data_IF_223162075050
#
_entry.id   IF_223162075050
#
_cell.length_a   1.000
_cell.length_b   1.000
_cell.length_c   1.000
_cell.angle_alpha   90.00
_cell.angle_beta   90.00
_cell.angle_gamma   90.00
#
_symmetry.space_group_name_H-M   'P 1'
#
loop_
_entity.id
_entity.type
_entity.pdbx_description
1 polymer ?
#
# COMPACT_ATOMS: atom_id res chain seq x y z
N UNK A 1 -11.53 -25.47 3.76
CA UNK A 1 -10.37 -25.49 5.03
C UNK A 1 -10.11 -23.98 4.56
N UNK A 2 -10.30 -23.20 5.66
CA UNK A 2 -10.01 -21.99 5.61
C UNK A 2 -8.31 -21.62 5.40
N UNK A 3 -7.74 -21.02 4.27
CA UNK A 3 -6.39 -21.03 4.29
C UNK A 3 -6.62 -19.52 4.71
N UNK A 4 -5.42 -19.53 5.53
CA UNK A 4 -4.62 -18.61 6.56
C UNK A 4 -3.98 -17.49 6.09
N UNK A 5 -4.53 -16.34 5.68
CA UNK A 5 -4.11 -15.41 4.93
C UNK A 5 -3.43 -14.29 5.79
N UNK A 6 -1.75 -13.62 6.35
CA UNK A 6 -1.49 -12.58 6.91
C UNK A 6 -1.21 -11.33 5.79
N UNK A 7 -1.99 -10.13 6.58
CA UNK A 7 -1.88 -9.09 5.64
C UNK A 7 -1.48 -7.84 6.40
N UNK A 8 -0.85 -6.78 5.57
CA UNK A 8 -0.15 -5.70 6.17
C UNK A 8 -1.33 -4.25 5.44
N UNK A 9 -1.19 -3.17 6.03
CA UNK A 9 -1.22 -2.02 5.19
C UNK A 9 -0.06 -1.24 4.68
N UNK A 10 -0.10 -0.94 3.55
CA UNK A 10 1.57 -0.22 3.66
C UNK A 10 0.46 0.80 2.34
N UNK A 11 0.50 1.92 2.64
CA UNK A 11 -0.05 2.63 1.72
C UNK A 11 1.08 4.10 0.86
N UNK A 12 2.14 3.43 1.39
CA UNK A 12 3.42 4.74 0.46
C UNK A 12 4.40 3.66 0.41
N UNK A 13 5.63 3.67 -0.31
CA UNK A 13 6.93 3.14 -0.53
C UNK A 13 7.67 4.43 0.02
N UNK A 14 7.00 5.86 1.01
CA UNK A 14 8.14 6.92 1.34
C UNK A 14 7.73 7.08 2.72
N UNK A 15 8.51 7.07 3.73
CA UNK A 15 8.75 6.36 5.07
C UNK A 15 8.41 7.78 5.88
N UNK A 16 8.91 9.28 5.06
CA UNK A 16 8.47 10.36 5.53
C UNK A 16 6.58 10.52 5.56
N UNK A 17 5.69 9.95 4.30
CA UNK A 17 4.83 10.21 4.36
C UNK A 17 4.26 9.30 4.96
N UNK A 18 4.89 8.03 5.10
CA UNK A 18 4.20 7.31 6.22
C UNK A 18 4.49 8.16 7.70
N UNK A 19 5.45 8.64 8.17
CA UNK A 19 5.11 9.21 9.38
C UNK A 19 3.80 10.35 9.38
N UNK A 20 3.26 10.90 8.54
CA UNK A 20 2.88 12.21 8.55
C UNK A 20 1.08 11.26 8.85
N UNK A 21 0.96 10.41 8.00
CA UNK A 21 -0.32 9.57 8.56
C UNK A 21 -0.63 8.59 9.27
N UNK A 22 0.46 7.97 9.58
CA UNK A 22 0.74 6.49 10.53
C UNK A 22 2.63 6.92 11.50
N UNK A 23 2.33 8.23 12.36
CA UNK A 23 3.47 8.42 13.10
C UNK A 23 4.18 7.17 13.88
N UNK A 24 3.38 6.61 14.68
CA UNK A 24 3.22 5.03 15.10
C UNK A 24 3.70 3.91 14.87
N UNK A 25 3.25 3.68 13.92
CA UNK A 25 3.74 2.70 12.88
C UNK A 25 5.28 2.19 12.67
N UNK A 26 5.57 0.67 12.47
CA UNK A 26 6.98 0.66 11.58
C UNK A 26 7.06 1.05 10.64
N UNK A 27 8.48 1.04 10.22
CA UNK A 27 8.87 1.94 9.06
C UNK A 27 8.33 0.87 7.92
N UNK A 28 8.27 1.55 6.73
CA UNK A 28 7.91 0.66 5.45
C UNK A 28 9.05 -0.41 5.65
N UNK A 29 9.95 -0.28 5.23
CA UNK A 29 11.13 -1.22 5.25
C UNK A 29 11.09 -2.50 6.39
N UNK A 30 10.28 -2.33 7.89
CA UNK A 30 10.31 -3.37 8.57
C UNK A 30 9.27 -4.27 8.46
N UNK A 31 7.75 -3.47 7.93
CA UNK A 31 6.77 -4.01 7.29
C UNK A 31 7.01 -5.34 6.25
N UNK A 32 7.65 -4.73 5.21
CA UNK A 32 8.30 -5.67 4.33
C UNK A 32 9.19 -6.48 4.64
N UNK A 33 9.68 -5.93 5.36
CA UNK A 33 10.89 -7.67 5.98
C UNK A 33 10.00 -8.49 6.45
N UNK A 34 9.21 -8.30 7.76
CA UNK A 34 8.18 -8.93 7.84
C UNK A 34 7.44 -9.40 7.11
N UNK A 35 6.80 -9.02 5.93
CA UNK A 35 5.78 -9.84 5.24
C UNK A 35 6.68 -10.46 4.37
N UNK A 36 8.27 -10.57 3.82
CA UNK A 36 9.24 -11.11 3.31
C UNK A 36 9.11 -12.37 3.80
N UNK A 37 9.12 -12.37 5.35
CA UNK A 37 9.40 -14.00 5.97
C UNK A 37 8.21 -14.50 6.15
N UNK A 38 7.27 -13.97 6.29
CA UNK A 38 6.35 -14.75 6.47
C UNK A 38 5.66 -15.33 5.20
N UNK A 39 6.14 -15.05 3.97
CA UNK A 39 5.89 -15.75 2.77
C UNK A 39 6.79 -16.33 2.28
N UNK A 40 7.78 -16.32 2.68
CA UNK A 40 9.31 -17.66 2.49
C UNK A 40 8.86 -18.69 3.51
N UNK A 41 7.96 -18.66 5.00
CA UNK A 41 7.31 -19.46 5.56
C UNK A 41 6.31 -20.15 4.93
N UNK A 42 5.58 -20.44 3.43
CA UNK A 42 4.95 -20.65 3.03
C UNK A 42 3.55 -20.27 3.43
N UNK A 43 3.38 -19.06 3.84
CA UNK A 43 2.24 -18.41 4.33
C UNK A 43 1.12 -17.65 3.23
N UNK A 44 0.00 -17.66 2.64
CA UNK A 44 -0.58 -16.63 2.20
C UNK A 44 -0.52 -15.27 2.23
N UNK A 45 0.20 -14.43 1.41
CA UNK A 45 0.42 -12.75 2.18
C UNK A 45 -0.28 -12.27 1.27
N UNK A 46 -0.29 -11.14 1.75
CA UNK A 46 -1.13 -9.60 0.84
C UNK A 46 -1.02 -8.57 1.36
N UNK A 47 -0.78 -7.55 0.52
CA UNK A 47 -0.59 -6.26 0.88
C UNK A 47 -1.89 -5.30 0.57
N UNK A 48 -2.13 -4.49 1.68
CA UNK A 48 -3.70 -3.06 1.39
C UNK A 48 -2.71 -1.97 0.85
N UNK A 49 -2.51 -0.99 -0.05
CA UNK A 49 -2.38 -0.55 -0.58
C UNK A 49 -3.64 0.51 0.02
N UNK A 50 -3.87 0.97 1.25
CA UNK A 50 -5.20 1.38 1.89
C UNK A 50 -4.86 2.09 3.16
N UNK A 51 -4.90 3.90 2.74
CA UNK A 51 -5.14 4.39 1.68
C UNK A 51 -4.45 4.16 0.56
N UNK A 52 -4.32 4.52 -0.42
CA UNK A 52 -3.01 4.88 -1.79
C UNK A 52 -2.59 6.52 -1.55
N UNK A 53 -1.22 6.51 -0.51
CA UNK A 53 -1.02 7.74 -0.37
C UNK A 53 0.20 8.03 -1.26
N UNK A 54 0.76 9.54 -1.65
CA UNK A 54 1.63 9.87 -2.51
C UNK A 54 2.92 8.40 -2.31
N UNK A 55 4.03 8.82 -3.13
CA UNK A 55 4.51 7.61 -2.98
C UNK A 55 4.76 6.02 -3.26
N UNK A 56 3.28 5.77 -3.48
CA UNK A 56 3.05 4.28 -3.78
C UNK A 56 3.16 3.46 -5.08
N UNK A 57 3.31 4.23 -6.18
CA UNK A 57 4.14 3.72 -7.49
C UNK A 57 5.43 2.78 -7.66
N UNK A 58 6.07 2.86 -6.52
CA UNK A 58 7.55 2.71 -6.00
C UNK A 58 6.74 0.92 -5.20
N UNK A 59 5.89 0.54 -4.42
CA UNK A 59 5.54 -0.62 -3.84
C UNK A 59 5.40 -1.76 -5.06
N UNK A 60 5.02 -1.98 -6.16
CA UNK A 60 4.91 -2.90 -7.03
C UNK A 60 6.60 -3.79 -6.92
N UNK A 61 7.56 -2.99 -7.53
CA UNK A 61 8.67 -3.44 -7.07
C UNK A 61 9.15 -4.08 -5.89
N UNK A 62 8.88 -3.04 -5.05
CA UNK A 62 8.97 -3.48 -3.50
C UNK A 62 8.15 -4.90 -2.95
N UNK A 63 7.18 -5.38 -3.44
CA UNK A 63 5.89 -5.89 -3.39
C UNK A 63 6.32 -7.37 -3.77
N UNK A 64 7.11 -7.11 -5.29
CA UNK A 64 7.22 -8.71 -6.36
C UNK A 64 7.75 -9.50 -5.33
N UNK A 65 7.29 -10.75 -5.49
CA UNK A 65 7.88 -11.88 -4.68
C UNK A 65 7.80 -12.56 -3.47
N UNK A 66 6.99 -11.37 -2.51
CA UNK A 66 6.86 -11.32 -0.90
C UNK A 66 5.53 -10.90 -0.85
N UNK A 67 4.29 -11.30 -1.69
CA UNK A 67 2.46 -11.39 -1.48
C UNK A 67 2.12 -11.93 -3.02
N UNK A 68 0.97 -12.70 -2.21
CA UNK A 68 0.09 -13.56 -3.27
C UNK A 68 -1.08 -12.83 -4.01
N UNK A 69 -1.42 -11.41 -2.94
CA UNK A 69 -2.25 -10.32 -3.86
C UNK A 69 -1.82 -9.12 -3.43
N UNK A 70 -2.33 -8.00 -4.12
CA UNK A 70 -2.28 -6.63 -3.34
C UNK A 70 -3.87 -6.13 -3.49
N UNK A 71 -4.28 -5.14 -2.88
CA UNK A 71 -5.85 -4.81 -2.45
C UNK A 71 -5.29 -3.34 -2.73
N UNK A 72 -6.33 -2.56 -3.64
CA UNK A 72 -5.54 -0.92 -3.60
C UNK A 72 -7.51 -0.48 -3.11
N UNK A 73 -6.75 0.84 -2.21
CA UNK A 73 -8.11 1.41 -1.58
C UNK A 73 -7.89 2.52 -1.70
N UNK A 74 -9.00 3.68 -1.41
CA UNK A 74 -8.87 4.93 -1.28
C UNK A 74 -8.78 5.61 0.66
N UNK A 75 -8.58 6.91 0.91
CA UNK A 75 -8.99 7.44 1.94
C UNK A 75 -10.33 7.58 1.73
N UNK A 76 -11.22 6.88 2.74
CA UNK A 76 -12.44 6.97 3.10
C UNK A 76 -13.24 7.87 4.61
N UNK A 77 -12.29 7.99 4.99
CA UNK A 77 -12.55 8.71 6.25
C UNK A 77 -11.93 10.08 6.38
N UNK A 78 -12.90 11.11 6.44
CA UNK A 78 -12.06 12.48 6.85
C UNK A 78 -11.48 13.24 8.22
N UNK A 79 -11.35 11.87 9.17
CA UNK A 79 -9.80 11.98 10.58
C UNK A 79 -8.49 12.34 9.84
N UNK A 80 -8.33 12.29 8.52
CA UNK A 80 -6.95 12.97 7.93
C UNK A 80 -7.00 13.73 7.17
N UNK A 81 -7.58 14.76 7.23
CA UNK A 81 -8.28 15.62 6.45
C UNK A 81 -7.04 16.90 6.54
N UNK A 82 -6.94 17.14 7.96
CA UNK A 82 -5.78 17.68 8.26
C UNK A 82 -4.42 17.61 8.31
N UNK A 83 -3.82 16.36 7.68
CA UNK A 83 -2.79 16.12 7.69
C UNK A 83 -2.42 16.91 6.24
N UNK A 84 -3.88 16.41 5.14
CA UNK A 84 -3.60 16.89 3.86
C UNK A 84 -3.39 18.23 3.52
N UNK A 85 -3.91 19.00 4.62
CA UNK A 85 -3.96 20.20 4.68
C UNK A 85 -2.97 20.95 4.88
N UNK A 86 -2.50 20.54 6.28
CA UNK A 86 -1.38 20.77 6.94
C UNK A 86 0.19 20.87 6.26
N UNK A 87 0.16 19.79 5.31
CA UNK A 87 1.48 19.51 4.41
C UNK A 87 1.10 19.45 2.88
N UNK A 88 0.35 20.37 2.72
CA UNK A 88 -0.27 21.18 1.12
C UNK A 88 -0.34 19.36 0.43
N UNK A 89 -0.83 18.56 0.99
CA UNK A 89 -1.02 17.23 -0.01
C UNK A 89 -2.25 17.37 -0.53
N UNK A 90 -3.00 18.19 -0.67
CA UNK A 90 -4.65 17.79 -1.01
C UNK A 90 -4.84 17.73 -2.32
N UNK A 91 -3.70 17.69 -3.45
CA UNK A 91 -3.59 17.06 -4.87
C UNK A 91 -4.09 15.33 -4.64
N UNK A 92 -3.52 15.14 -3.78
CA UNK A 92 -3.63 13.19 -3.35
C UNK A 92 -4.61 13.19 -2.80
N UNK A 93 -5.52 13.50 -2.47
CA UNK A 93 -7.02 13.21 -1.69
C UNK A 93 -7.76 13.83 -3.03
N UNK A 94 -7.83 13.41 -4.10
CA UNK A 94 -9.03 13.51 -5.23
C UNK A 94 -8.75 12.36 -6.08
N UNK A 95 -10.37 12.27 -6.72
CA UNK A 95 -10.34 11.22 -7.62
C UNK A 95 -9.96 11.26 -8.42
N UNK A 96 -9.75 12.23 -8.84
CA UNK A 96 -8.32 11.86 -10.11
C UNK A 96 -6.94 10.81 -9.65
N UNK A 97 -6.70 11.68 -8.65
CA UNK A 97 -5.42 10.64 -7.97
C UNK A 97 -5.44 9.78 -7.89
N UNK A 98 -6.41 9.40 -7.13
CA UNK A 98 -6.43 7.68 -6.94
C UNK A 98 -6.82 7.02 -8.39
N UNK A 99 -7.80 7.47 -9.15
CA UNK A 99 -7.75 6.88 -10.18
C UNK A 99 -6.75 6.33 -10.97
N UNK A 100 -6.02 7.33 -10.99
CA UNK A 100 -5.00 7.27 -11.93
C UNK A 100 -3.41 5.93 -11.10
N UNK A 101 -3.54 6.32 -10.10
CA UNK A 101 -2.91 5.65 -9.19
C UNK A 101 -3.44 4.05 -9.31
N UNK A 102 -4.83 4.23 -9.46
CA UNK A 102 -5.56 2.84 -9.46
C UNK A 102 -4.76 1.98 -10.40
N UNK A 103 -5.24 3.01 -11.94
CA UNK A 103 -4.57 2.53 -13.52
C UNK A 103 -3.38 1.86 -13.12
N UNK A 104 -2.58 2.89 -12.79
CA UNK A 104 -0.80 2.52 -12.71
C UNK A 104 -0.35 1.30 -11.97
N UNK A 105 -0.90 1.19 -10.84
CA UNK A 105 -0.81 0.06 -9.68
C UNK A 105 -1.22 -1.39 -10.52
N UNK A 106 -1.99 -1.03 -11.14
CA UNK A 106 -2.96 -2.16 -11.49
C UNK A 106 -1.74 -3.16 -13.23
N UNK A 107 -1.71 -2.00 -13.59
CA UNK A 107 -0.78 -2.57 -14.75
C UNK A 107 0.53 -2.88 -14.62
N UNK A 108 1.15 -2.17 -13.51
CA UNK A 108 2.72 -2.72 -13.21
C UNK A 108 2.50 -4.06 -12.78
N UNK A 109 1.32 -4.34 -11.51
CA UNK A 109 1.37 -5.44 -10.25
C UNK A 109 1.26 -6.61 -11.92
N UNK A 110 0.28 -6.75 -12.61
CA UNK A 110 -0.15 -7.18 -13.89
C UNK A 110 0.97 -7.77 -14.88
N UNK A 111 1.94 -6.99 -15.16
CA UNK A 111 2.90 -6.95 -15.83
C UNK A 111 3.98 -7.75 -14.39
N UNK A 112 4.13 -7.70 -13.41
CA UNK A 112 4.86 -7.96 -12.67
C UNK A 112 4.05 -9.77 -12.37
N UNK A 113 3.14 -10.37 -12.82
CA UNK A 113 2.11 -11.09 -12.39
C UNK A 113 1.68 -11.47 -10.98
N UNK A 114 1.59 -10.09 -10.24
CA UNK A 114 0.76 -10.13 -9.14
C UNK A 114 -0.55 -9.78 -9.25
N UNK A 115 -1.83 -10.76 -8.42
CA UNK A 115 -2.96 -10.36 -8.32
C UNK A 115 -3.18 -9.36 -7.82
N UNK A 116 -4.05 -8.06 -8.43
CA UNK A 116 -4.49 -6.94 -7.98
C UNK A 116 -5.96 -6.69 -7.74
N UNK A 117 -6.91 -6.51 -6.80
CA UNK A 117 -8.23 -6.25 -6.49
C UNK A 117 -8.25 -4.75 -6.08
N UNK A 118 -8.85 -3.79 -7.06
CA UNK A 118 -9.13 -2.60 -6.57
C UNK A 118 -10.34 -2.50 -5.87
#
# INVERSE_FOLDING_TARGET
MSQLEVGFSIGTADDCIRKLFEPNAPSIQSRLTALAKLHEAGLYTFVMIAPILPGAEALPELLVGKVDKVILDRMNYNHSDWVYKKYHLEQFHTDEFFDGMVATLSAQLNQMGVPCQP
#
